data_IF_583406626069
#
_entry.id   IF_583406626069
#
_cell.length_a   1.000
_cell.length_b   1.000
_cell.length_c   1.000
_cell.angle_alpha   90.00
_cell.angle_beta   90.00
_cell.angle_gamma   90.00
#
_symmetry.space_group_name_H-M   'P 1'
#
loop_
_entity.id
_entity.type
_entity.pdbx_description
1 polymer ?
#
# COMPACT_ATOMS: atom_id res chain seq x y z
N UNK A 1 5.94 31.66 15.98
CA UNK A 1 5.55 30.44 14.58
C UNK A 1 4.31 29.67 14.49
N UNK A 2 3.71 29.55 13.54
CA UNK A 2 2.15 28.60 14.04
C UNK A 2 3.07 27.19 13.67
N UNK A 3 2.86 26.11 14.22
CA UNK A 3 3.24 25.01 14.05
C UNK A 3 1.91 24.80 13.51
N UNK A 4 1.75 24.04 11.59
CA UNK A 4 0.78 23.72 11.11
C UNK A 4 0.98 22.26 11.33
N UNK A 5 -0.53 21.70 11.77
CA UNK A 5 -0.70 20.50 12.19
C UNK A 5 -0.95 19.49 10.82
N UNK A 6 -0.73 18.36 11.33
CA UNK A 6 -0.67 17.13 10.08
C UNK A 6 -1.73 15.89 11.22
N UNK A 7 -1.77 14.86 10.16
CA UNK A 7 -2.41 13.50 10.79
C UNK A 7 -0.93 12.93 11.59
N UNK A 8 -1.21 12.13 12.68
CA UNK A 8 -0.19 11.55 13.07
C UNK A 8 0.72 10.35 12.43
N UNK A 9 0.08 9.62 11.46
CA UNK A 9 0.14 8.35 10.85
C UNK A 9 0.82 8.64 9.61
N UNK A 10 0.34 9.53 8.75
CA UNK A 10 0.60 9.61 7.24
C UNK A 10 0.79 11.05 7.07
N UNK A 11 1.10 11.97 8.32
CA UNK A 11 1.49 13.58 8.09
C UNK A 11 0.41 14.65 7.10
N UNK A 12 -0.50 13.69 7.00
CA UNK A 12 -1.33 14.64 5.92
C UNK A 12 -1.97 15.91 6.26
N UNK A 13 -1.52 17.29 5.59
CA UNK A 13 -1.79 18.37 6.23
C UNK A 13 -3.35 18.65 6.59
N UNK A 14 -3.46 18.92 7.73
CA UNK A 14 -4.99 19.37 8.19
C UNK A 14 -5.63 20.99 8.18
N UNK A 15 -6.28 21.60 8.35
CA UNK A 15 -6.61 22.83 8.19
C UNK A 15 -6.31 23.60 9.57
N UNK A 16 -6.08 24.53 9.99
CA UNK A 16 -5.82 25.30 10.98
C UNK A 16 -6.09 26.61 11.03
N UNK A 17 -6.74 26.87 12.56
CA UNK A 17 -7.56 28.06 13.04
C UNK A 17 -6.84 29.44 12.46
N UNK A 18 -5.70 29.44 12.44
CA UNK A 18 -5.03 31.01 11.90
C UNK A 18 -4.75 30.93 10.52
N UNK A 19 -5.15 30.02 8.93
CA UNK A 19 -5.41 30.01 7.71
C UNK A 19 -6.60 30.51 7.82
N UNK A 20 -6.41 31.21 6.93
CA UNK A 20 -7.70 31.58 5.64
C UNK A 20 -8.35 30.56 4.84
N UNK A 21 -9.52 30.57 4.65
CA UNK A 21 -10.06 29.99 3.99
C UNK A 21 -9.71 29.64 2.91
N UNK A 22 -8.98 30.31 1.68
CA UNK A 22 -8.59 29.71 0.71
C UNK A 22 -6.71 28.59 1.16
N UNK A 23 -6.33 28.70 2.12
CA UNK A 23 -5.15 28.15 2.54
C UNK A 23 -5.75 26.52 2.72
N UNK A 24 -6.62 26.61 3.66
CA UNK A 24 -7.37 25.14 4.14
C UNK A 24 -7.78 24.27 2.82
N UNK A 25 -8.39 24.91 2.07
CA UNK A 25 -8.79 24.20 0.87
C UNK A 25 -7.53 23.89 -0.01
N UNK A 26 -6.68 24.71 0.15
CA UNK A 26 -5.47 24.15 -0.44
C UNK A 26 -5.05 22.91 -0.10
N UNK A 27 -4.32 23.12 1.23
CA UNK A 27 -4.09 21.94 2.54
C UNK A 27 -4.69 20.48 2.17
N UNK A 28 -6.35 21.35 2.50
CA UNK A 28 -7.70 19.39 2.00
C UNK A 28 -7.09 19.09 0.76
N UNK A 29 -7.05 19.81 -0.31
CA UNK A 29 -6.81 18.96 -1.63
C UNK A 29 -5.41 18.23 -1.49
N UNK A 30 -4.24 19.36 -1.00
CA UNK A 30 -3.15 18.59 -1.11
C UNK A 30 -3.44 17.31 -0.64
N UNK A 31 -4.22 17.27 0.79
CA UNK A 31 -4.18 15.94 1.20
C UNK A 31 -5.07 15.13 1.03
N UNK A 32 -5.91 14.89 0.14
CA UNK A 32 -6.93 14.38 -0.39
C UNK A 32 -5.63 13.86 -2.02
N UNK A 33 -5.21 14.32 -2.40
CA UNK A 33 -4.00 14.07 -3.50
C UNK A 33 -3.28 12.75 -2.84
N UNK A 34 -2.49 13.40 -1.66
CA UNK A 34 -1.90 12.13 -1.44
C UNK A 34 -2.30 11.02 -0.50
N UNK A 35 -3.86 10.95 -0.24
CA UNK A 35 -4.57 9.82 0.18
C UNK A 35 -4.52 9.18 -0.90
N UNK A 36 -4.99 9.70 -2.12
CA UNK A 36 -5.27 8.91 -3.43
C UNK A 36 -3.69 8.21 -3.74
N UNK A 37 -2.84 9.19 -3.83
CA UNK A 37 -1.33 8.45 -3.95
C UNK A 37 -1.28 7.12 -3.21
N UNK A 38 -1.62 7.46 -2.07
CA UNK A 38 -0.91 6.75 -0.75
C UNK A 38 -1.71 5.29 -1.04
N UNK A 39 -3.11 5.47 -1.01
CA UNK A 39 -3.97 3.81 -1.76
C UNK A 39 -3.62 3.31 -3.05
N UNK A 40 -3.38 4.07 -3.71
CA UNK A 40 -2.88 3.81 -5.35
C UNK A 40 -1.76 2.67 -4.90
N UNK A 41 -0.70 3.28 -4.47
CA UNK A 41 0.48 2.70 -3.92
C UNK A 41 0.23 1.33 -3.08
N UNK A 42 -0.54 1.04 -2.16
CA UNK A 42 -1.12 0.09 -1.09
C UNK A 42 -1.66 -1.04 -2.12
N UNK A 43 -2.38 -0.35 -3.20
CA UNK A 43 -2.80 -1.68 -3.57
C UNK A 43 -2.15 -2.45 -4.98
N UNK A 44 -1.01 -1.67 -4.94
CA UNK A 44 -0.54 -2.11 -6.37
C UNK A 44 0.86 -3.15 -5.10
N UNK A 45 1.19 -2.54 -3.93
CA UNK A 45 2.13 -3.32 -3.35
C UNK A 45 1.23 -4.96 -2.90
N UNK A 46 -0.30 -4.66 -3.07
CA UNK A 46 -0.76 -5.72 -1.95
C UNK A 46 -0.76 -6.92 -3.79
N UNK A 47 -0.97 -6.06 -5.02
CA UNK A 47 -1.45 -7.22 -6.01
C UNK A 47 -0.12 -7.49 -6.37
N UNK A 48 0.95 -7.15 -6.11
CA UNK A 48 2.86 -7.63 -6.09
C UNK A 48 2.93 -8.96 -5.66
N UNK A 49 2.80 -8.52 -4.13
CA UNK A 49 2.47 -9.51 -2.87
C UNK A 49 1.66 -10.61 -3.23
N UNK A 50 0.64 -10.44 -3.74
CA UNK A 50 -0.70 -11.72 -4.23
C UNK A 50 0.23 -12.56 -5.24
N UNK A 51 0.68 -11.97 -6.47
CA UNK A 51 1.47 -12.37 -7.28
C UNK A 51 2.29 -13.34 -6.63
N UNK A 52 3.72 -12.69 -6.17
CA UNK A 52 4.54 -13.86 -5.54
C UNK A 52 3.97 -14.89 -4.82
N UNK A 53 3.10 -14.56 -3.61
CA UNK A 53 2.44 -15.84 -2.93
C UNK A 53 1.80 -16.79 -3.83
N UNK A 54 1.59 -16.35 -5.30
CA UNK A 54 0.94 -17.35 -6.33
C UNK A 54 1.95 -18.01 -6.61
N UNK A 55 3.11 -17.38 -7.15
CA UNK A 55 4.35 -17.91 -7.63
C UNK A 55 4.88 -19.37 -6.74
N UNK A 56 4.78 -18.97 -5.49
CA UNK A 56 5.50 -19.48 -4.84
C UNK A 56 4.61 -20.83 -4.15
N UNK A 57 3.08 -20.89 -4.45
CA UNK A 57 2.48 -22.17 -4.28
C UNK A 57 2.32 -23.04 -5.32
N UNK A 58 2.57 -22.31 -6.58
CA UNK A 58 3.10 -23.17 -7.67
C UNK A 58 4.06 -24.32 -7.49
N UNK A 59 5.13 -23.16 -7.14
CA UNK A 59 6.42 -23.79 -6.83
C UNK A 59 6.53 -25.26 -6.54
N UNK A 60 5.96 -25.01 -4.92
CA UNK A 60 5.51 -25.82 -4.07
C UNK A 60 4.50 -27.18 -4.45
N UNK A 61 3.07 -26.66 -4.90
CA UNK A 61 2.97 -27.86 -5.79
C UNK A 61 3.45 -28.98 -6.36
N UNK A 62 4.40 -27.95 -8.03
CA UNK A 62 5.05 -28.75 -8.34
C UNK A 62 6.49 -29.61 -7.65
N UNK A 63 6.90 -29.28 -7.12
CA UNK A 63 8.00 -29.87 -6.26
C UNK A 63 7.03 -30.96 -5.38
N UNK A 64 5.87 -31.33 -4.82
CA UNK A 64 5.57 -31.93 -4.46
C UNK A 64 5.30 -33.68 -5.66
N UNK A 65 4.52 -32.60 -6.65
CA UNK A 65 3.99 -33.61 -7.76
C UNK A 65 4.81 -34.26 -8.33
N UNK A 66 6.60 -33.70 -8.08
CA UNK A 66 7.97 -34.44 -8.99
C UNK A 66 8.65 -35.41 -7.65
N UNK A 67 8.29 -34.97 -6.42
CA UNK A 67 8.46 -35.74 -5.31
C UNK A 67 7.95 -37.33 -5.52
N UNK A 68 6.93 -37.36 -5.41
CA UNK A 68 5.54 -38.41 -5.62
C UNK A 68 6.22 -39.11 -7.09
N UNK A 69 6.28 -38.90 -8.45
CA UNK A 69 6.66 -39.60 -9.40
C UNK A 69 7.83 -40.40 -8.97
N UNK A 70 9.06 -39.70 -8.03
CA UNK A 70 10.14 -40.58 -7.67
C UNK A 70 10.03 -41.67 -7.09
N UNK A 71 8.87 -41.29 -5.70
CA UNK A 71 8.84 -43.14 -5.50
C UNK A 71 7.76 -44.24 -6.20
N UNK A 72 8.37 -44.16 -7.06
CA UNK A 72 7.28 -44.70 -8.19
C UNK A 72 8.35 -45.29 -9.53
N UNK A 73 9.24 -44.76 -9.43
CA UNK A 73 10.69 -45.92 -10.10
C UNK A 73 11.05 -47.05 -9.20
N UNK A 74 10.58 -48.45 -9.89
CA UNK A 74 10.94 -49.43 -9.62
C UNK A 74 11.94 -49.76 -10.38
#
# INVERSE_FOLDING_TARGET
MSTFESTSNRNYPLPHKDNLLQQDVQRLRTALVNVDSDVHASIEFNDELQQQLSQLKRRVRLNQLLGDDKDLSF
#
